data_IF_799783285104
#
_entry.id   IF_799783285104
#
_cell.length_a   1.000
_cell.length_b   1.000
_cell.length_c   1.000
_cell.angle_alpha   90.00
_cell.angle_beta   90.00
_cell.angle_gamma   90.00
#
_symmetry.space_group_name_H-M   'P 1'
#
loop_
_entity.id
_entity.type
_entity.pdbx_description
1 polymer ?
#
# COMPACT_ATOMS: atom_id res chain seq x y z
N UNK A 1 -16.76 -8.37 31.87
CA UNK A 1 -15.78 -9.40 31.55
C UNK A 1 -15.75 -10.55 32.50
N UNK A 2 -16.00 -10.43 33.76
CA UNK A 2 -15.69 -11.53 34.77
C UNK A 2 -16.78 -12.85 34.42
N UNK A 3 -17.62 -12.85 34.10
CA UNK A 3 -18.77 -14.14 33.81
C UNK A 3 -17.91 -15.00 32.59
N UNK A 4 -17.53 -14.15 31.61
CA UNK A 4 -16.95 -15.18 30.68
C UNK A 4 -15.67 -15.70 30.99
N UNK A 5 -15.29 -14.90 31.87
CA UNK A 5 -13.90 -15.70 31.99
C UNK A 5 -13.64 -16.48 32.62
N UNK A 6 -15.42 -17.30 33.57
CA UNK A 6 -14.92 -18.99 33.70
C UNK A 6 -15.32 -19.36 32.89
N UNK A 7 -15.36 -19.64 31.86
CA UNK A 7 -15.70 -20.76 30.53
C UNK A 7 -14.52 -20.61 29.80
N UNK A 8 -14.12 -18.54 29.73
CA UNK A 8 -13.10 -18.35 28.43
C UNK A 8 -12.04 -18.23 29.15
N UNK A 9 -11.35 -18.75 29.89
CA UNK A 9 -10.47 -17.79 30.50
C UNK A 9 -8.62 -17.43 29.60
N UNK A 10 -8.34 -18.89 29.35
CA UNK A 10 -7.33 -18.13 28.51
C UNK A 10 -7.81 -16.89 27.22
N UNK A 11 -8.89 -17.17 26.85
CA UNK A 11 -9.10 -15.36 26.45
C UNK A 11 -9.00 -14.47 26.93
N UNK A 12 -9.37 -14.48 28.41
CA UNK A 12 -9.98 -13.54 28.93
C UNK A 12 -8.56 -13.00 29.70
N UNK A 13 -7.86 -13.91 29.81
CA UNK A 13 -6.09 -13.43 30.05
C UNK A 13 -5.28 -12.83 29.18
N UNK A 14 -5.32 -13.23 27.50
CA UNK A 14 -5.10 -12.60 26.67
C UNK A 14 -5.67 -11.27 25.98
N UNK A 15 -7.14 -11.07 26.03
CA UNK A 15 -7.97 -10.08 26.00
C UNK A 15 -7.55 -8.78 27.49
N UNK A 16 -6.91 -9.30 28.33
CA UNK A 16 -6.18 -7.84 29.74
C UNK A 16 -5.06 -7.61 28.86
N UNK A 17 -4.60 -7.73 28.13
CA UNK A 17 -3.17 -7.83 27.59
C UNK A 17 -3.13 -6.65 26.24
N UNK A 18 -4.75 -6.88 26.06
CA UNK A 18 -5.18 -6.07 24.17
C UNK A 18 -5.12 -4.92 24.76
N UNK A 19 -5.23 -3.40 23.76
CA UNK A 19 -5.74 -2.12 23.64
C UNK A 19 -7.13 -2.41 24.61
N UNK A 20 -7.75 -3.29 23.73
CA UNK A 20 -9.77 -3.13 23.88
C UNK A 20 -10.01 -3.68 25.47
N UNK A 21 -8.67 -3.94 26.46
CA UNK A 21 -9.36 -3.81 27.98
C UNK A 21 -9.35 -2.68 28.04
N UNK A 22 -9.19 -1.61 28.17
CA UNK A 22 -9.43 -0.28 28.05
C UNK A 22 -10.95 -0.27 28.04
N UNK A 23 -11.30 -1.18 27.04
CA UNK A 23 -13.30 -0.88 26.96
C UNK A 23 -13.54 -1.52 28.30
N UNK A 24 -13.06 -2.20 28.99
CA UNK A 24 -13.40 -2.88 30.15
C UNK A 24 -13.40 -2.30 31.16
N UNK A 25 -12.32 -1.10 31.28
CA UNK A 25 -12.24 -0.50 32.71
C UNK A 25 -12.68 0.92 32.42
N UNK A 26 -12.69 1.67 31.45
CA UNK A 26 -13.11 2.36 30.50
C UNK A 26 -15.00 2.93 31.07
N UNK A 27 -15.37 3.88 31.17
CA UNK A 27 -16.65 3.82 31.54
C UNK A 27 -17.13 4.73 30.21
N UNK A 28 -16.37 5.38 28.90
CA UNK A 28 -17.05 6.21 28.33
C UNK A 28 -17.58 5.50 26.84
N UNK A 29 -17.85 4.53 26.94
CA UNK A 29 -18.02 3.36 25.94
C UNK A 29 -19.32 2.87 26.53
N UNK A 30 -19.41 2.84 27.63
CA UNK A 30 -20.78 1.94 28.37
C UNK A 30 -20.79 0.14 28.10
N UNK A 31 -19.54 0.07 27.87
CA UNK A 31 -19.16 -1.77 28.16
C UNK A 31 -18.19 -2.04 29.59
N UNK A 32 -18.47 -1.00 30.13
CA UNK A 32 -17.66 -1.28 32.07
C UNK A 32 -17.55 -2.65 32.72
N UNK A 33 -16.54 -3.00 32.81
CA UNK A 33 -17.43 -4.88 32.98
C UNK A 33 -17.71 -5.73 32.03
N UNK A 34 -17.62 -5.08 30.45
CA UNK A 34 -18.85 -6.23 29.75
C UNK A 34 -17.89 -6.06 28.31
N UNK A 35 -16.86 -6.16 28.54
CA UNK A 35 -16.32 -5.45 27.13
C UNK A 35 -16.73 -6.68 26.13
N UNK A 36 -16.66 -7.62 26.32
CA UNK A 36 -16.68 -8.94 25.56
C UNK A 36 -17.61 -8.75 24.39
N UNK A 37 -19.02 -8.41 25.22
CA UNK A 37 -20.62 -7.89 24.75
C UNK A 37 -20.01 -6.91 24.07
N UNK A 38 -19.07 -5.88 23.82
CA UNK A 38 -19.32 -4.73 22.52
C UNK A 38 -18.88 -5.49 21.39
N UNK A 39 -18.56 -6.51 21.14
CA UNK A 39 -18.05 -7.12 19.85
C UNK A 39 -19.20 -8.20 19.80
N UNK A 40 -19.19 -9.31 21.06
CA UNK A 40 -20.08 -10.29 21.09
C UNK A 40 -21.18 -10.19 21.00
N UNK A 41 -22.13 -9.12 21.64
CA UNK A 41 -23.28 -8.43 21.70
C UNK A 41 -23.97 -9.26 23.31
N UNK A 42 -25.14 -9.01 23.61
CA UNK A 42 -25.50 -9.76 24.49
C UNK A 42 -25.40 -11.43 25.10
N UNK A 43 -24.72 -11.83 25.73
CA UNK A 43 -24.34 -12.86 26.25
C UNK A 43 -24.89 -13.79 27.30
N UNK A 44 -25.59 -12.99 28.19
CA UNK A 44 -26.49 -14.40 29.13
C UNK A 44 -27.17 -15.16 29.12
N UNK A 45 -27.88 -15.38 27.77
CA UNK A 45 -28.37 -17.04 27.27
C UNK A 45 -27.42 -17.93 27.34
N UNK A 46 -26.11 -17.18 26.40
CA UNK A 46 -25.27 -18.01 25.84
C UNK A 46 -24.57 -18.34 27.59
N UNK A 47 -24.11 -18.00 28.57
CA UNK A 47 -24.06 -18.05 29.53
C UNK A 47 -24.84 -18.97 30.21
N UNK A 48 -26.50 -19.08 30.13
CA UNK A 48 -26.77 -19.71 30.91
C UNK A 48 -27.15 -21.71 30.05
N UNK A 49 -26.91 -21.55 28.94
CA UNK A 49 -26.82 -22.40 28.05
C UNK A 49 -25.92 -23.33 27.45
N UNK A 50 -24.40 -22.65 27.15
CA UNK A 50 -23.81 -22.89 26.99
C UNK A 50 -23.46 -22.91 25.42
N UNK A 51 -24.55 -22.73 24.53
CA UNK A 51 -25.06 -22.79 22.81
C UNK A 51 -24.42 -21.30 22.39
N UNK A 52 -23.17 -22.42 21.75
CA UNK A 52 -22.36 -20.86 20.78
C UNK A 52 -23.21 -20.39 19.76
N UNK A 53 -24.64 -20.56 19.63
CA UNK A 53 -25.67 -19.68 18.85
C UNK A 53 -26.17 -18.85 19.14
N UNK A 54 -26.31 -18.85 20.52
CA UNK A 54 -26.84 -18.10 21.35
C UNK A 54 -26.30 -16.65 21.40
N UNK A 55 -24.39 -16.64 20.63
CA UNK A 55 -23.97 -15.38 20.96
C UNK A 55 -23.30 -15.14 19.98
N UNK A 56 -23.50 -13.91 19.59
CA UNK A 56 -22.24 -13.31 17.87
C UNK A 56 -20.95 -13.88 18.05
N UNK A 57 -21.10 -14.15 16.74
CA UNK A 57 -19.10 -14.50 16.50
C UNK A 57 -18.81 -13.35 15.64
N UNK A 58 -18.33 -12.27 16.00
CA UNK A 58 -17.52 -10.99 14.41
C UNK A 58 -17.17 -12.19 13.25
N UNK A 59 -16.28 -13.15 13.71
CA UNK A 59 -15.59 -14.04 12.68
C UNK A 59 -16.27 -14.93 12.07
N UNK A 60 -17.92 -14.81 12.47
CA UNK A 60 -18.89 -15.84 11.50
C UNK A 60 -19.63 -15.09 10.35
N UNK A 61 -19.55 -13.59 10.96
CA UNK A 61 -20.56 -12.82 9.88
C UNK A 61 -19.87 -12.28 8.53
N UNK A 62 -20.98 -11.96 7.50
CA UNK A 62 -20.16 -11.22 6.41
C UNK A 62 -19.19 -9.82 7.06
N UNK A 63 -18.57 -9.53 5.80
CA UNK A 63 -17.87 -8.89 6.51
C UNK A 63 -18.20 -7.30 6.53
N UNK A 64 -19.27 -6.86 5.74
CA UNK A 64 -19.94 -5.76 6.18
C UNK A 64 -20.78 -5.55 8.07
N UNK A 65 -20.95 -6.54 8.18
CA UNK A 65 -21.64 -7.06 9.27
C UNK A 65 -20.34 -6.70 10.59
N UNK A 66 -19.46 -7.61 10.12
CA UNK A 66 -18.27 -7.76 11.46
C UNK A 66 -17.40 -6.52 11.07
N UNK A 67 -17.20 -5.45 10.16
CA UNK A 67 -16.95 -3.88 10.01
C UNK A 67 -17.37 -3.21 10.91
N UNK A 68 -18.76 -3.28 10.52
CA UNK A 68 -19.74 -2.32 11.45
C UNK A 68 -19.93 -2.50 12.94
N UNK A 69 -19.39 -3.54 13.27
CA UNK A 69 -18.61 -3.80 14.81
C UNK A 69 -17.55 -3.15 14.96
N UNK A 70 -16.62 -2.97 14.74
CA UNK A 70 -15.17 -2.22 14.79
C UNK A 70 -15.30 -0.89 14.46
N UNK A 71 -15.95 -0.27 13.39
CA UNK A 71 -16.43 1.12 13.28
C UNK A 71 -17.19 1.71 13.97
N UNK A 72 -17.92 0.72 14.90
CA UNK A 72 -18.54 2.15 15.73
C UNK A 72 -18.16 2.58 17.12
N UNK A 73 -16.86 2.29 17.41
CA UNK A 73 -15.50 3.42 17.91
C UNK A 73 -14.74 3.64 16.98
N UNK A 74 -14.07 2.33 15.67
CA UNK A 74 -13.12 3.26 15.13
C UNK A 74 -13.25 4.25 13.79
N UNK A 75 -14.62 4.53 13.57
CA UNK A 75 -15.19 5.04 12.47
C UNK A 75 -13.79 6.52 12.05
N UNK A 76 -13.57 7.63 13.17
CA UNK A 76 -12.97 8.14 13.15
C UNK A 76 -11.67 8.42 13.26
N UNK A 77 -11.20 7.46 12.86
CA UNK A 77 -9.63 7.38 12.36
C UNK A 77 -9.31 7.93 11.36
N UNK A 78 -8.53 8.29 10.83
CA UNK A 78 -7.99 9.05 9.70
C UNK A 78 -7.72 8.00 8.61
N UNK A 79 -7.26 7.10 9.29
CA UNK A 79 -6.59 5.80 8.55
C UNK A 79 -7.54 5.01 8.10
N UNK A 80 -8.44 5.36 8.41
CA UNK A 80 -9.76 4.14 8.13
C UNK A 80 -11.18 5.19 7.27
N UNK A 81 -10.74 6.58 6.85
CA UNK A 81 -11.32 7.10 5.70
C UNK A 81 -11.67 6.61 4.57
N UNK A 82 -10.66 5.92 3.76
CA UNK A 82 -10.93 4.89 2.48
C UNK A 82 -11.71 3.84 3.00
N UNK A 83 -11.88 2.99 4.23
CA UNK A 83 -12.13 1.56 4.40
C UNK A 83 -13.38 1.01 3.59
N UNK A 84 -14.73 1.78 3.00
CA UNK A 84 -15.80 1.31 2.92
C UNK A 84 -15.81 0.97 1.31
N UNK A 85 -15.18 2.24 0.66
CA UNK A 85 -14.67 1.97 -0.60
C UNK A 85 -13.16 1.55 -0.95
N UNK A 86 -12.60 0.43 0.17
CA UNK A 86 -11.68 0.02 -0.32
C UNK A 86 -11.54 -0.68 -1.13
N UNK A 87 -10.51 -1.53 -1.49
CA UNK A 87 -10.63 -3.03 -2.54
C UNK A 87 -10.58 -4.07 -1.83
N UNK A 88 -10.29 -3.96 -0.42
CA UNK A 88 -10.65 -5.29 0.73
C UNK A 88 -12.25 -4.87 1.32
N UNK A 89 -12.53 -4.06 1.14
CA UNK A 89 -14.36 -3.98 1.68
C UNK A 89 -14.97 -4.34 0.44
N UNK A 90 -14.08 -4.13 -1.09
CA UNK A 90 -15.61 -4.72 -2.29
C UNK A 90 -15.11 -6.10 -2.36
N UNK A 91 -14.25 -6.84 -1.81
CA UNK A 91 -13.71 -8.16 -1.94
C UNK A 91 -13.72 -8.60 -0.53
N UNK A 92 -14.91 -8.24 -0.09
CA UNK A 92 -15.50 -8.71 1.53
C UNK A 92 -14.47 -9.19 2.43
N UNK A 93 -13.21 -8.48 2.49
CA UNK A 93 -12.04 -8.74 3.73
C UNK A 93 -12.38 -8.34 4.74
N UNK A 94 -13.01 -8.39 6.05
CA UNK A 94 -13.14 -8.19 7.11
C UNK A 94 -12.16 -7.49 8.06
N UNK A 95 -12.11 -6.78 9.12
CA UNK A 95 -11.34 -6.41 9.57
C UNK A 95 -10.62 -7.18 10.79
N UNK A 96 -11.41 -8.38 10.75
CA UNK A 96 -10.94 -9.65 11.58
C UNK A 96 -10.10 -10.72 10.56
N UNK A 97 -9.97 -10.19 9.43
CA UNK A 97 -9.28 -11.00 8.26
C UNK A 97 -7.55 -11.01 8.67
N UNK A 98 -7.27 -9.53 9.08
CA UNK A 98 -6.08 -9.08 9.54
C UNK A 98 -5.67 -8.79 10.76
N UNK A 99 -7.00 -8.25 11.68
CA UNK A 99 -7.00 -8.11 13.02
C UNK A 99 -7.48 -9.50 13.98
N UNK A 100 -6.14 -9.49 15.48
CA UNK A 100 -6.69 -10.89 15.96
C UNK A 100 -6.78 -10.41 16.84
N UNK A 101 -7.72 -9.88 17.92
CA UNK A 101 -8.50 -9.18 18.79
C UNK A 101 -7.80 -10.22 20.11
N UNK A 102 -8.01 -11.55 20.35
CA UNK A 102 -8.20 -12.29 21.11
C UNK A 102 -6.66 -12.61 21.09
N UNK A 103 -5.78 -12.42 20.15
CA UNK A 103 -4.27 -13.55 20.08
C UNK A 103 -3.30 -12.95 21.47
N UNK A 104 -2.75 -13.87 21.57
CA UNK A 104 -1.53 -14.05 22.60
C UNK A 104 -0.28 -13.26 22.08
N UNK A 105 0.68 -12.58 23.00
CA UNK A 105 1.80 -12.08 22.46
C UNK A 105 1.68 -10.92 21.44
N UNK A 106 3.33 -10.70 21.25
CA UNK A 106 3.10 -8.92 20.48
C UNK A 106 2.61 -8.60 19.33
N UNK A 107 2.62 -10.78 18.67
CA UNK A 107 2.07 -10.44 17.57
C UNK A 107 0.12 -10.40 17.28
N UNK A 108 -0.56 -10.20 18.39
CA UNK A 108 -1.78 -10.90 18.67
C UNK A 108 -2.66 -9.76 17.96
N UNK A 109 -2.30 -8.19 17.47
CA UNK A 109 -3.34 -7.39 17.48
C UNK A 109 -2.85 -7.07 16.02
N UNK A 110 -2.08 -6.48 15.68
CA UNK A 110 -1.01 -6.30 14.29
C UNK A 110 0.62 -6.57 14.50
N UNK A 111 0.73 -6.79 13.70
CA UNK A 111 2.35 -7.37 13.39
C UNK A 111 2.94 -6.59 13.45
N UNK A 112 4.15 -6.37 14.76
CA UNK A 112 4.65 -5.36 15.00
C UNK A 112 5.78 -5.18 14.39
N UNK A 113 6.56 -6.14 13.87
CA UNK A 113 7.81 -6.37 13.04
C UNK A 113 7.51 -6.04 11.44
N UNK A 114 8.80 -5.36 10.87
CA UNK A 114 8.23 -5.55 9.73
C UNK A 114 8.31 -6.81 8.38
N UNK A 115 8.94 -7.54 8.91
CA UNK A 115 8.90 -9.14 8.29
C UNK A 115 7.54 -9.99 8.56
N UNK A 116 6.99 -9.92 9.78
CA UNK A 116 6.01 -10.06 10.00
C UNK A 116 4.43 -9.64 9.70
N UNK A 117 4.77 -8.15 9.50
CA UNK A 117 3.49 -7.47 8.64
C UNK A 117 3.61 -8.03 7.35
N UNK A 118 4.77 -7.89 6.77
CA UNK A 118 4.55 -8.37 5.34
C UNK A 118 4.56 -9.63 4.66
N UNK A 119 5.10 -10.60 6.05
CA UNK A 119 4.26 -11.96 5.84
C UNK A 119 3.13 -12.21 5.80
N UNK A 120 2.26 -10.93 6.65
CA UNK A 120 0.71 -11.21 6.24
C UNK A 120 0.04 -10.88 5.38
N UNK A 121 0.32 -9.46 4.89
CA UNK A 121 0.52 -8.94 3.45
C UNK A 121 0.28 -9.62 2.26
N UNK A 122 1.68 -10.96 2.45
CA UNK A 122 2.32 -11.92 1.20
C UNK A 122 1.43 -13.34 1.49
N UNK A 123 0.53 -13.48 2.68
CA UNK A 123 -0.17 -14.84 2.87
C UNK A 123 -1.27 -14.54 1.83
N UNK A 124 -2.02 -13.36 1.58
CA UNK A 124 -2.97 -13.41 0.33
C UNK A 124 -2.19 -12.68 -1.14
N UNK A 125 -1.35 -12.04 -1.21
CA UNK A 125 -0.60 -11.19 -2.38
C UNK A 125 0.59 -11.83 -2.84
N UNK A 126 0.38 -13.09 -2.91
CA UNK A 126 1.52 -13.92 -3.33
C UNK A 126 2.29 -13.50 -4.60
N UNK A 127 1.70 -13.03 -5.73
CA UNK A 127 2.17 -12.40 -6.77
C UNK A 127 2.92 -11.24 -6.50
N UNK A 128 2.46 -10.26 -6.00
CA UNK A 128 3.19 -9.41 -5.80
C UNK A 128 4.36 -9.51 -4.76
N UNK A 129 4.33 -10.81 -4.24
CA UNK A 129 5.60 -11.02 -3.46
C UNK A 129 6.60 -11.51 -4.31
N UNK A 130 6.18 -12.34 -5.30
CA UNK A 130 7.33 -13.28 -5.89
C UNK A 130 7.83 -11.70 -6.80
N UNK A 131 7.06 -10.61 -7.28
CA UNK A 131 7.67 -9.23 -7.86
C UNK A 131 8.91 -9.15 -7.24
N UNK A 132 9.01 -9.23 -5.80
CA UNK A 132 10.09 -8.70 -4.70
C UNK A 132 11.43 -9.65 -4.97
N UNK A 133 11.14 -10.91 -5.55
CA UNK A 133 12.15 -11.77 -5.59
C UNK A 133 12.88 -11.46 -7.06
N UNK A 134 12.16 -10.69 -7.77
CA UNK A 134 13.39 -10.11 -8.62
C UNK A 134 14.76 -9.53 -8.26
N UNK A 135 16.21 -9.37 -8.93
CA UNK A 135 17.02 -8.55 -8.31
C UNK A 135 17.13 -7.43 -8.10
N UNK A 136 16.13 -6.21 -8.68
CA UNK A 136 15.92 -5.19 -8.18
C UNK A 136 14.98 -4.65 -7.72
N UNK A 137 14.78 -4.52 -6.45
CA UNK A 137 13.59 -4.30 -5.99
C UNK A 137 13.68 -3.52 -4.48
N UNK A 138 12.59 -2.73 -3.95
CA UNK A 138 12.09 -2.07 -2.69
C UNK A 138 12.75 -3.24 -1.73
N UNK A 139 13.45 -2.98 -0.31
CA UNK A 139 13.92 -3.65 0.59
C UNK A 139 12.77 -4.37 1.59
N UNK A 140 11.94 -4.65 0.87
CA UNK A 140 10.20 -5.09 1.95
C UNK A 140 10.48 -6.89 1.90
N UNK A 141 11.61 -7.63 1.29
CA UNK A 141 11.46 -8.89 1.91
C UNK A 141 12.65 -8.86 3.43
N UNK A 142 14.10 -8.02 2.80
CA UNK A 142 14.83 -7.54 3.80
C UNK A 142 14.05 -6.83 5.33
N UNK A 143 12.64 -6.76 5.12
CA UNK A 143 12.33 -5.83 6.49
C UNK A 143 12.96 -4.28 6.68
N UNK A 144 13.57 -3.89 5.59
CA UNK A 144 13.72 -2.84 5.85
C UNK A 144 12.66 -1.81 4.94
N UNK A 145 12.03 -2.10 4.61
CA UNK A 145 10.29 -1.26 4.29
C UNK A 145 9.44 -2.38 4.52
N UNK A 146 8.12 -1.86 4.66
CA UNK A 146 7.07 -2.59 4.73
C UNK A 146 6.05 -2.28 3.59
N UNK A 147 5.10 -2.72 3.42
CA UNK A 147 3.61 -3.04 2.32
C UNK A 147 3.11 -1.76 2.15
N UNK A 148 2.76 -1.49 4.53
CA UNK A 148 2.80 -0.07 4.83
C UNK A 148 3.02 1.23 4.30
N UNK A 149 3.82 1.45 4.06
CA UNK A 149 5.17 2.22 3.70
C UNK A 149 4.29 2.94 2.53
N UNK A 150 4.24 2.17 1.74
CA UNK A 150 3.37 2.84 0.68
C UNK A 150 1.84 2.44 0.06
N UNK A 151 1.10 1.97 0.80
CA UNK A 151 0.00 1.64 0.72
C UNK A 151 -0.78 1.40 2.18
N UNK A 152 -1.94 2.09 2.26
CA UNK A 152 -3.01 2.22 3.26
C UNK A 152 -4.08 0.95 3.08
N UNK A 153 -3.77 -0.13 4.03
CA UNK A 153 -5.16 -1.36 3.76
C UNK A 153 -6.01 -0.93 4.07
N UNK A 154 -6.22 0.07 4.99
CA UNK A 154 -7.54 0.76 5.51
C UNK A 154 -8.29 1.36 4.19
N UNK A 155 -8.00 1.69 2.83
CA UNK A 155 -8.32 1.88 1.61
C UNK A 155 -7.66 3.46 1.59
N UNK A 156 -7.40 4.15 0.16
CA UNK A 156 -7.09 5.52 0.10
C UNK A 156 -8.03 5.58 -1.25
N UNK A 157 -8.16 7.15 -1.38
CA UNK A 157 -8.92 7.27 -2.74
C UNK A 157 -7.58 7.44 -4.01
N UNK A 158 -6.27 7.33 -3.85
CA UNK A 158 -5.57 6.56 -5.48
C UNK A 158 -5.70 5.41 -5.41
N UNK A 159 -5.32 4.72 -6.63
CA UNK A 159 -5.39 3.96 -7.44
C UNK A 159 -4.64 2.75 -6.61
N UNK A 160 -4.83 1.55 -6.41
CA UNK A 160 -3.58 0.47 -5.98
C UNK A 160 -3.78 0.52 -3.94
N UNK A 161 -4.68 1.23 -3.35
CA UNK A 161 -4.39 2.02 -2.34
C UNK A 161 -3.69 2.50 -1.56
N UNK A 162 -2.60 3.66 -2.73
CA UNK A 162 -1.72 3.99 -2.36
C UNK A 162 -1.62 4.83 -1.40
N UNK A 163 -0.64 5.19 -0.57
CA UNK A 163 -0.58 6.02 -0.01
C UNK A 163 -0.25 7.81 -0.23
N UNK A 164 -1.03 8.88 0.09
CA UNK A 164 -0.80 9.99 -0.28
C UNK A 164 -0.36 11.18 0.55
N UNK A 165 0.63 12.11 0.44
CA UNK A 165 1.28 13.08 1.21
C UNK A 165 0.98 14.49 0.82
N UNK A 166 0.53 15.44 2.15
CA UNK A 166 0.33 16.63 1.56
C UNK A 166 -0.91 16.34 0.43
N UNK A 167 -0.85 17.25 -0.45
CA UNK A 167 -1.54 17.87 -1.59
C UNK A 167 -1.88 16.88 -2.41
N UNK A 168 -2.26 15.96 -2.48
CA UNK A 168 -2.03 14.80 -3.39
C UNK A 168 -1.29 14.41 -4.26
N UNK A 169 0.35 14.50 -3.80
CA UNK A 169 1.08 13.46 -3.99
C UNK A 169 1.47 12.14 -4.25
N UNK A 170 1.88 11.53 -4.98
CA UNK A 170 2.27 9.89 -4.67
C UNK A 170 3.20 10.03 -3.65
N UNK A 171 2.82 8.86 -2.70
CA UNK A 171 3.82 8.42 -1.59
C UNK A 171 5.02 8.04 -2.36
N UNK A 172 5.49 7.72 -2.85
CA UNK A 172 7.07 7.86 -3.36
C UNK A 172 8.12 8.76 -3.35
N UNK A 173 7.80 10.12 -3.07
CA UNK A 173 7.92 11.28 -3.08
C UNK A 173 8.52 11.18 -1.97
N UNK A 174 7.86 10.62 -0.27
CA UNK A 174 8.39 11.08 0.55
C UNK A 174 9.56 10.17 1.05
N UNK A 175 10.20 9.23 0.30
CA UNK A 175 12.01 9.14 0.28
C UNK A 175 12.53 9.16 -0.82
N UNK A 176 11.72 9.56 -2.04
CA UNK A 176 12.72 9.95 -3.14
C UNK A 176 12.09 11.53 -3.76
N UNK A 177 12.27 12.28 -2.58
CA UNK A 177 11.91 13.94 -2.50
C UNK A 177 12.98 14.52 -3.16
N UNK A 178 14.26 14.04 -4.39
CA UNK A 178 14.61 14.81 -5.15
C UNK A 178 13.88 14.13 -6.78
N UNK A 179 13.21 14.04 -6.54
CA UNK A 179 12.46 14.04 -7.59
C UNK A 179 11.04 14.58 -7.49
N UNK A 180 10.71 15.13 -6.62
CA UNK A 180 9.74 15.70 -6.00
C UNK A 180 9.31 17.32 -7.18
N UNK A 181 10.37 17.95 -7.13
CA UNK A 181 10.23 19.36 -7.60
C UNK A 181 9.61 20.41 -6.63
N UNK A 182 8.83 21.53 -7.23
CA UNK A 182 8.50 22.15 -8.92
C UNK A 182 10.05 22.42 -9.67
N UNK A 183 10.48 21.81 -10.84
CA UNK A 183 11.25 22.05 -11.47
C UNK A 183 10.69 23.05 -12.65
N UNK A 184 11.77 23.77 -13.01
CA UNK A 184 11.54 24.80 -13.96
C UNK A 184 11.00 24.27 -14.96
N UNK A 185 11.69 23.03 -15.74
CA UNK A 185 11.34 22.24 -17.20
C UNK A 185 10.63 21.09 -16.09
N UNK A 186 9.42 20.52 -16.47
CA UNK A 186 9.02 19.11 -16.08
C UNK A 186 8.93 18.13 -16.86
N UNK A 187 9.07 17.13 -16.68
CA UNK A 187 8.90 15.91 -17.63
C UNK A 187 7.51 15.35 -17.30
N UNK A 188 6.31 15.65 -18.30
CA UNK A 188 5.11 15.72 -18.11
C UNK A 188 4.64 13.91 -17.70
N UNK A 189 5.13 13.08 -18.04
CA UNK A 189 4.60 11.59 -17.42
C UNK A 189 5.00 11.13 -16.23
N UNK A 190 5.93 11.88 -15.56
CA UNK A 190 5.99 11.80 -13.95
C UNK A 190 5.04 12.87 -13.31
N UNK A 191 4.65 13.80 -13.60
CA UNK A 191 3.41 14.47 -13.08
C UNK A 191 2.56 13.99 -13.22
N UNK A 192 1.90 13.38 -14.70
CA UNK A 192 0.54 12.75 -15.43
C UNK A 192 -0.13 11.76 -14.99
N UNK A 193 1.36 10.85 -15.26
CA UNK A 193 1.53 9.33 -15.00
C UNK A 193 1.64 9.06 -14.08
N UNK A 194 2.61 9.41 -13.80
CA UNK A 194 3.22 8.94 -12.44
C UNK A 194 4.37 8.06 -12.08
N UNK A 195 5.06 7.59 -11.26
CA UNK A 195 6.40 7.05 -11.77
C UNK A 195 6.22 5.39 -12.28
N UNK A 196 4.88 4.68 -11.53
CA UNK A 196 5.17 3.22 -12.10
C UNK A 196 4.58 3.11 -13.84
N UNK A 197 4.72 4.60 -14.59
CA UNK A 197 5.03 4.23 -16.14
C UNK A 197 6.06 4.11 -16.65
N UNK A 198 7.38 4.08 -15.90
CA UNK A 198 8.47 3.73 -16.21
C UNK A 198 9.00 2.51 -15.00
N UNK A 199 8.36 2.81 -13.89
CA UNK A 199 9.20 1.53 -12.95
C UNK A 199 8.42 0.72 -12.44
N UNK A 200 9.07 -0.37 -12.01
CA UNK A 200 8.09 -1.65 -11.21
C UNK A 200 8.60 -1.46 -9.85
N UNK A 201 7.63 -0.98 -9.02
CA UNK A 201 8.07 -0.49 -7.58
C UNK A 201 8.75 -1.57 -6.88
N UNK A 202 8.00 -3.05 -6.99
CA UNK A 202 7.62 -4.40 -6.26
C UNK A 202 9.15 -5.30 -6.70
N UNK A 203 9.29 -4.48 -7.98
CA UNK A 203 10.83 -5.21 -8.14
C UNK A 203 10.61 -5.49 -9.81
N UNK A 204 11.91 -5.63 -10.60
CA UNK A 204 12.12 -5.92 -11.68
C UNK A 204 13.27 -6.57 -12.26
N UNK A 205 13.62 -7.44 -13.42
CA UNK A 205 14.81 -7.83 -13.92
C UNK A 205 15.70 -6.62 -14.02
N UNK A 206 15.62 -5.49 -14.22
CA UNK A 206 16.20 -4.43 -14.84
C UNK A 206 16.47 -3.86 -13.84
N UNK A 207 17.75 -3.02 -14.17
CA UNK A 207 18.23 -2.29 -13.20
C UNK A 207 17.55 -0.77 -12.89
N UNK A 208 17.57 -0.17 -11.78
CA UNK A 208 16.69 1.01 -11.50
C UNK A 208 15.40 0.62 -10.98
N UNK A 209 14.84 -0.83 -11.31
CA UNK A 209 13.30 -1.10 -11.29
C UNK A 209 12.78 -0.43 -12.64
N UNK A 210 13.73 -0.19 -13.83
CA UNK A 210 12.82 -0.04 -15.02
C UNK A 210 12.00 -1.30 -15.51
N UNK A 211 10.88 -0.94 -16.09
CA UNK A 211 9.85 -1.71 -16.24
C UNK A 211 9.91 -2.28 -17.96
N UNK A 212 11.28 -2.11 -18.48
CA UNK A 212 11.87 -2.85 -20.19
C UNK A 212 13.26 -2.93 -19.41
N UNK A 213 13.82 -3.93 -20.55
CA UNK A 213 15.26 -4.21 -20.14
C UNK A 213 16.22 -2.91 -20.79
N UNK A 214 15.94 -2.26 -21.73
CA UNK A 214 16.51 -0.96 -22.10
C UNK A 214 15.63 0.42 -21.81
N UNK A 215 16.69 1.15 -21.16
CA UNK A 215 15.76 2.56 -21.27
C UNK A 215 15.09 3.11 -22.63
N UNK A 216 16.28 3.31 -23.88
CA UNK A 216 15.24 3.07 -24.58
C UNK A 216 14.28 2.70 -25.08
N UNK A 217 13.95 1.70 -24.88
CA UNK A 217 12.63 1.06 -24.92
C UNK A 217 11.08 1.64 -24.06
N UNK A 218 11.03 1.83 -22.49
CA UNK A 218 10.82 2.64 -21.95
C UNK A 218 10.90 4.18 -22.19
N UNK A 219 11.40 5.01 -23.06
CA UNK A 219 11.15 6.01 -23.76
C UNK A 219 10.36 6.09 -25.28
N UNK A 220 10.80 5.03 -25.68
CA UNK A 220 9.67 4.74 -27.17
C UNK A 220 8.41 4.45 -27.04
N UNK A 221 7.99 4.00 -25.56
CA UNK A 221 6.60 3.94 -25.66
C UNK A 221 5.88 5.03 -25.71
N UNK A 222 6.80 6.26 -25.84
CA UNK A 222 6.03 7.87 -25.50
C UNK A 222 6.68 8.30 -26.93
N UNK A 223 8.01 8.58 -27.18
CA UNK A 223 8.77 9.07 -27.84
C UNK A 223 9.17 8.59 -29.13
N UNK A 224 8.06 7.53 -29.52
CA UNK A 224 8.20 6.64 -31.13
C UNK A 224 7.78 7.78 -32.23
N UNK A 225 7.67 8.91 -32.24
CA UNK A 225 7.80 9.83 -33.40
C UNK A 225 8.61 10.91 -33.53
N UNK A 226 10.10 10.67 -32.57
CA UNK A 226 11.36 11.26 -32.73
C UNK A 226 11.41 11.90 -33.93
N UNK A 227 11.87 12.95 -34.24
CA UNK A 227 11.96 13.70 -36.08
C UNK A 227 13.04 13.08 -36.32
N UNK A 228 12.77 12.11 -37.35
CA UNK A 228 13.48 11.56 -38.15
C UNK A 228 14.03 12.33 -39.22
N UNK A 229 12.67 13.43 -39.58
CA UNK A 229 13.47 14.07 -40.79
C UNK A 229 14.12 15.65 -40.68
N UNK A 230 15.16 15.96 -41.09
CA UNK A 230 16.01 17.19 -41.03
C UNK A 230 15.10 18.30 -41.52
N UNK A 231 15.42 19.59 -41.31
CA UNK A 231 15.38 21.00 -41.70
C UNK A 231 14.91 21.42 -43.00
N UNK A 232 15.13 19.89 -44.01
CA UNK A 232 14.64 19.74 -45.85
C UNK A 232 13.73 18.95 -45.79
N UNK A 233 12.89 18.61 -44.95
CA UNK A 233 12.08 17.23 -44.68
C UNK A 233 12.76 15.72 -45.08
N UNK A 234 13.78 15.49 -44.86
CA UNK A 234 13.96 14.48 -45.02
C UNK A 234 14.87 13.11 -44.45
N UNK A 235 13.66 12.36 -44.76
CA UNK A 235 13.70 11.43 -43.73
C UNK A 235 14.42 10.35 -43.80
N UNK A 236 14.93 10.20 -42.12
CA UNK A 236 16.05 9.55 -42.02
C UNK A 236 17.62 9.42 -42.21
N UNK A 237 17.38 10.73 -42.65
CA UNK A 237 19.34 11.48 -42.21
C UNK A 237 19.90 12.05 -41.43
N UNK A 238 21.01 11.84 -41.10
CA UNK A 238 21.74 12.05 -40.06
C UNK A 238 22.94 12.76 -40.42
N UNK A 239 23.59 13.85 -39.28
CA UNK A 239 22.80 14.80 -38.91
C UNK A 239 22.15 15.54 -39.97
N UNK A 240 20.55 15.51 -40.01
CA UNK A 240 20.86 16.45 -39.06
C UNK A 240 19.04 15.60 -37.79
N UNK A 241 19.39 14.03 -38.44
CA UNK A 241 18.51 13.31 -37.16
C UNK A 241 19.30 13.47 -35.85
N UNK A 242 18.85 13.98 -35.17
CA UNK A 242 19.21 14.17 -33.56
C UNK A 242 19.57 12.90 -33.02
N UNK A 243 18.55 12.38 -33.36
CA UNK A 243 18.73 10.84 -32.55
C UNK A 243 18.00 9.76 -33.58
N UNK A 244 19.37 9.60 -34.41
CA UNK A 244 19.43 8.37 -35.18
C UNK A 244 19.63 7.13 -34.46
N UNK A 245 18.81 6.19 -33.85
CA UNK A 245 18.24 5.39 -33.34
C UNK A 245 19.37 3.95 -33.86
N UNK A 246 19.41 4.27 -34.87
CA UNK A 246 20.60 3.02 -35.58
C UNK A 246 21.89 3.00 -35.15
N UNK A 247 22.31 4.52 -34.87
CA UNK A 247 23.92 4.89 -34.05
C UNK A 247 23.98 4.47 -32.33
N UNK A 248 24.90 3.51 -31.92
CA UNK A 248 24.78 2.94 -31.05
C UNK A 248 24.83 4.54 -29.97
N UNK A 249 25.15 5.40 -30.35
CA UNK A 249 25.24 6.70 -29.45
C UNK A 249 23.80 6.98 -29.12
N UNK A 250 22.80 6.81 -29.90
CA UNK A 250 22.02 7.48 -29.45
C UNK A 250 20.59 6.32 -28.94
N UNK A 251 21.04 5.21 -28.73
CA UNK A 251 20.34 4.14 -27.97
C UNK A 251 20.01 4.02 -26.62
N UNK A 252 21.13 4.73 -25.86
CA UNK A 252 21.05 5.33 -24.42
C UNK A 252 20.82 6.87 -24.10
N UNK A 253 18.91 6.75 -24.18
CA UNK A 253 18.33 8.50 -23.89
C UNK A 253 19.26 9.43 -22.97
N UNK A 254 19.52 8.75 -21.44
CA UNK A 254 19.98 9.10 -20.03
C UNK A 254 21.18 9.65 -20.07
N UNK A 255 22.21 8.91 -21.27
CA UNK A 255 23.54 9.76 -21.54
C UNK A 255 23.62 10.84 -21.66
N UNK A 256 22.38 11.38 -22.29
CA UNK A 256 22.00 12.47 -22.94
C UNK A 256 21.14 13.30 -21.58
N UNK A 257 20.18 12.73 -21.75
CA UNK A 257 18.89 13.33 -20.94
C UNK A 257 19.25 12.79 -19.56
N UNK A 258 19.83 13.45 -18.99
CA UNK A 258 19.97 13.17 -17.63
C UNK A 258 19.23 13.92 -16.37
N UNK A 259 18.25 14.65 -16.75
CA UNK A 259 17.26 15.09 -15.62
C UNK A 259 15.96 14.54 -15.89
N UNK A 260 15.54 13.53 -16.63
CA UNK A 260 14.21 13.12 -17.10
C UNK A 260 13.53 12.91 -15.91
N UNK A 261 13.50 13.31 -14.28
CA UNK A 261 12.29 13.51 -13.61
C UNK A 261 12.30 14.92 -13.75
N UNK A 262 12.86 15.56 -14.27
CA UNK A 262 12.69 17.57 -14.29
C UNK A 262 14.07 17.48 -14.38
N UNK A 263 14.21 19.10 -14.50
CA UNK A 263 15.43 19.84 -14.48
C UNK A 263 15.06 21.51 -14.07
N UNK A 264 16.25 22.13 -13.34
CA UNK A 264 15.99 23.40 -13.27
C UNK A 264 16.23 24.21 -13.86
N UNK A 265 17.06 24.12 -14.97
CA UNK A 265 18.30 25.01 -16.39
C UNK A 265 18.13 24.64 -17.80
N UNK A 266 17.39 23.60 -17.95
CA UNK A 266 17.41 22.85 -19.01
C UNK A 266 16.45 22.34 -19.67
N UNK A 267 15.30 23.36 -20.27
CA UNK A 267 14.42 22.52 -21.18
C UNK A 267 14.25 20.89 -21.62
N UNK A 268 15.50 20.54 -22.17
CA UNK A 268 15.55 19.32 -22.91
C UNK A 268 15.97 18.75 -21.81
N UNK A 269 16.39 18.59 -20.65
CA UNK A 269 16.76 17.87 -19.48
C UNK A 269 18.05 16.90 -19.57
N UNK A 270 19.04 17.88 -20.55
CA UNK A 270 19.91 17.46 -20.46
C UNK A 270 21.20 17.39 -19.06
N UNK A 271 20.77 18.60 -18.49
CA UNK A 271 21.15 18.98 -16.85
C UNK A 271 20.27 19.55 -16.18
#
# INVERSE_FOLDING_TARGET
SELCAVCHEDIAKAFAKSPHHLVDIGKKQGFEGRACEACHGPAEKHAESADAAEVRNPGKLTAAAADKICLSCHLNQPTHVGRLQSSHAKDQISCTACHKVHANGPDGLIARTPAALNAQCASCHINVWTQFQKPNHHKVPEGAMTCVDCHNPHGSIRPAMMQSFGSNEPGCLNCHGDKRGPFTFEHGPVRFEGCASCHEPHGSANPRMLARQEVRLVCLECHANLPTVNATGTIGVVPPAFHDLRSPRFQNCTVCHQKIHGSYVDRDLLK
#
